data_IF_436003555515
#
_entry.id   IF_436003555515
#
_cell.length_a   1.000
_cell.length_b   1.000
_cell.length_c   1.000
_cell.angle_alpha   90.00
_cell.angle_beta   90.00
_cell.angle_gamma   90.00
#
_symmetry.space_group_name_H-M   'P 1'
#
loop_
_entity.id
_entity.type
_entity.pdbx_description
1 polymer ?
#
# COMPACT_ATOMS: atom_id res chain seq x y z
N UNK A 1 -5.88 0.55 46.97
CA UNK A 1 -5.24 -0.21 47.15
C UNK A 1 -5.41 -1.20 45.82
N UNK A 2 -4.18 -2.33 45.44
CA UNK A 2 -3.72 -2.70 44.74
C UNK A 2 -4.35 -3.44 43.81
N UNK A 3 -4.60 -3.56 42.16
CA UNK A 3 -5.56 -3.77 41.17
C UNK A 3 -4.79 -5.04 40.93
N UNK A 4 -5.63 -6.29 40.59
CA UNK A 4 -5.87 -6.91 39.75
C UNK A 4 -4.92 -7.98 39.42
N UNK A 5 -4.08 -8.73 40.23
CA UNK A 5 -3.44 -10.29 40.14
C UNK A 5 -4.03 -11.22 40.06
N UNK A 6 -4.99 -11.54 40.57
CA UNK A 6 -5.55 -12.68 40.95
C UNK A 6 -6.66 -13.33 40.05
N UNK A 7 -6.63 -13.77 39.22
CA UNK A 7 -7.74 -14.30 38.06
C UNK A 7 -7.09 -14.51 36.36
N UNK A 8 -5.96 -15.16 36.47
CA UNK A 8 -5.13 -16.11 35.13
C UNK A 8 -5.27 -17.53 35.50
N UNK A 9 -6.03 -17.53 36.39
CA UNK A 9 -6.35 -19.33 36.97
C UNK A 9 -6.23 -20.65 35.75
N UNK A 10 -6.87 -20.07 34.46
CA UNK A 10 -7.08 -20.61 32.76
C UNK A 10 -6.46 -19.99 31.90
N UNK A 11 -5.07 -18.65 31.76
CA UNK A 11 -4.29 -18.25 31.27
C UNK A 11 -3.13 -19.47 30.90
N UNK A 12 -2.81 -19.75 29.77
CA UNK A 12 -1.34 -20.22 29.46
C UNK A 12 -0.14 -19.29 30.19
N UNK A 13 0.82 -19.66 30.58
CA UNK A 13 1.72 -19.30 31.58
C UNK A 13 2.29 -18.50 30.81
N UNK A 14 2.64 -17.11 30.78
CA UNK A 14 2.93 -16.06 30.02
C UNK A 14 4.53 -16.08 29.42
N UNK A 15 4.40 -16.82 28.29
CA UNK A 15 5.71 -16.90 27.54
C UNK A 15 6.78 -15.85 27.63
N UNK A 16 7.73 -16.37 28.31
CA UNK A 16 9.04 -15.64 29.04
C UNK A 16 9.72 -15.59 27.34
N UNK A 17 9.73 -13.68 27.07
CA UNK A 17 9.74 -13.18 25.81
C UNK A 17 8.89 -12.51 25.10
N UNK A 18 7.83 -12.90 25.23
CA UNK A 18 6.33 -12.59 24.28
C UNK A 18 6.70 -11.12 24.36
N UNK A 19 6.84 -10.42 25.09
CA UNK A 19 7.30 -8.59 24.83
C UNK A 19 8.10 -8.10 24.06
N UNK A 20 9.18 -8.95 24.38
CA UNK A 20 10.48 -8.92 23.61
C UNK A 20 10.03 -8.93 21.60
N UNK A 21 9.91 -10.40 21.44
CA UNK A 21 8.91 -10.89 20.29
C UNK A 21 7.96 -9.59 19.96
N UNK A 22 7.30 -9.07 20.08
CA UNK A 22 6.20 -8.18 19.96
C UNK A 22 7.06 -6.53 19.43
N UNK A 23 7.68 -6.20 20.43
CA UNK A 23 8.85 -5.21 20.46
C UNK A 23 9.54 -5.48 19.06
N UNK A 24 10.30 -6.51 18.63
CA UNK A 24 10.80 -6.74 17.63
C UNK A 24 9.97 -6.84 16.23
N UNK A 25 8.87 -7.30 16.34
CA UNK A 25 8.18 -7.96 15.52
C UNK A 25 7.67 -6.04 14.68
N UNK A 26 7.08 -5.11 15.17
CA UNK A 26 7.10 -3.76 15.08
C UNK A 26 7.71 -3.26 15.19
N UNK A 27 9.19 -3.28 15.14
CA UNK A 27 10.62 -2.85 14.61
C UNK A 27 10.71 -3.27 13.36
N UNK A 28 10.42 -4.32 13.16
CA UNK A 28 10.92 -5.01 11.61
C UNK A 28 9.72 -4.70 10.47
N UNK A 29 8.64 -4.44 11.11
CA UNK A 29 7.73 -3.92 10.23
C UNK A 29 7.64 -2.03 10.10
N UNK A 30 8.39 -0.86 10.91
CA UNK A 30 8.45 -0.23 10.84
C UNK A 30 9.75 -0.04 9.98
N UNK A 31 10.96 -0.61 10.28
CA UNK A 31 12.36 -0.93 8.71
C UNK A 31 11.63 -1.18 7.93
N UNK A 32 11.01 -2.20 7.89
CA UNK A 32 10.17 -2.89 6.00
C UNK A 32 9.44 -1.59 5.71
N UNK A 33 8.81 -0.67 6.08
CA UNK A 33 8.24 0.23 6.04
C UNK A 33 9.19 1.14 5.26
N UNK A 34 10.27 1.53 5.82
CA UNK A 34 11.21 2.91 5.80
C UNK A 34 12.18 2.21 4.21
N UNK A 35 12.47 1.00 4.53
CA UNK A 35 13.04 0.17 3.16
C UNK A 35 12.50 0.62 2.21
N UNK A 36 11.13 0.34 2.22
CA UNK A 36 10.28 0.36 1.07
C UNK A 36 9.74 1.58 0.66
N UNK A 37 9.22 3.08 1.17
CA UNK A 37 9.66 4.06 1.04
C UNK A 37 10.85 4.63 0.12
N UNK A 38 12.33 4.68 0.91
CA UNK A 38 13.31 4.86 0.05
C UNK A 38 13.96 3.70 -0.80
N UNK A 39 13.09 2.79 -0.93
CA UNK A 39 14.01 1.96 -2.48
C UNK A 39 12.45 2.72 -3.55
N UNK A 40 11.33 2.82 -3.15
CA UNK A 40 10.18 3.37 -3.91
C UNK A 40 10.14 4.78 -4.60
N UNK A 41 11.45 5.52 -3.57
CA UNK A 41 11.51 6.73 -3.63
C UNK A 41 12.81 6.82 -4.46
N UNK A 42 13.56 6.11 -4.81
CA UNK A 42 14.70 5.93 -6.41
C UNK A 42 13.93 5.22 -7.45
N UNK A 43 12.79 4.66 -7.30
CA UNK A 43 12.22 4.06 -8.35
C UNK A 43 11.44 5.44 -9.38
N UNK A 44 11.04 6.15 -9.10
CA UNK A 44 10.16 7.20 -9.21
C UNK A 44 10.24 8.31 -11.19
N UNK A 45 11.00 7.55 -11.60
CA UNK A 45 11.23 7.85 -12.57
C UNK A 45 9.51 7.17 -13.66
N UNK A 46 9.13 7.80 -13.70
CA UNK A 46 7.44 7.56 -14.09
C UNK A 46 7.46 6.99 -15.74
N UNK A 47 8.05 6.03 -16.14
CA UNK A 47 7.85 5.12 -16.99
C UNK A 47 6.16 5.30 -17.21
N UNK A 48 5.32 5.96 -18.05
CA UNK A 48 4.18 5.44 -18.03
C UNK A 48 4.39 4.71 -19.26
N UNK A 49 3.77 3.71 -18.94
CA UNK A 49 3.72 2.44 -19.47
C UNK A 49 2.18 2.48 -19.85
N UNK A 50 2.12 3.11 -21.07
CA UNK A 50 1.03 2.98 -21.36
C UNK A 50 0.01 1.84 -21.42
N UNK A 51 -0.61 1.08 -20.58
CA UNK A 51 -1.38 -0.29 -20.51
C UNK A 51 -2.57 0.30 -21.26
N UNK A 52 -2.47 0.21 -22.73
CA UNK A 52 -3.67 -0.16 -23.16
C UNK A 52 -4.40 -1.41 -22.55
N UNK A 53 -5.81 -1.16 -22.16
CA UNK A 53 -6.49 -2.14 -21.53
C UNK A 53 -7.03 -3.19 -22.60
N UNK A 54 -5.33 -3.75 -22.67
CA UNK A 54 -5.92 -5.48 -23.93
C UNK A 54 -6.39 -6.40 -22.87
N UNK A 55 -7.98 -6.47 -22.53
CA UNK A 55 -8.91 -7.02 -22.41
C UNK A 55 -8.87 -8.72 -22.66
N UNK A 56 -7.95 -9.40 -22.13
CA UNK A 56 -7.14 -10.58 -22.79
C UNK A 56 -6.87 -11.31 -21.50
N UNK A 57 -7.74 -12.30 -21.17
CA UNK A 57 -7.67 -13.52 -19.94
C UNK A 57 -6.45 -14.03 -20.44
N UNK A 58 -5.79 -14.13 -19.88
CA UNK A 58 -4.55 -15.09 -19.61
C UNK A 58 -3.52 -15.25 -18.57
N UNK A 59 -3.74 -16.38 -17.58
CA UNK A 59 -3.22 -16.84 -15.99
C UNK A 59 -1.63 -16.48 -16.90
N UNK A 60 -0.29 -16.39 -16.31
CA UNK A 60 0.86 -17.11 -16.19
C UNK A 60 1.15 -17.79 -15.98
N UNK A 61 0.96 -19.37 -16.09
CA UNK A 61 0.93 -20.52 -15.69
C UNK A 61 2.54 -20.70 -15.39
N UNK A 62 3.11 -20.74 -14.48
CA UNK A 62 4.04 -20.61 -13.29
C UNK A 62 4.85 -22.12 -13.93
N UNK A 63 5.88 -22.21 -14.34
CA UNK A 63 6.47 -23.77 -14.52
C UNK A 63 7.05 -24.10 -13.95
N UNK A 64 6.43 -25.35 -13.27
CA UNK A 64 6.38 -26.85 -12.29
C UNK A 64 8.30 -27.20 -12.34
N UNK A 65 8.60 -27.27 -11.12
CA UNK A 65 9.90 -27.54 -11.20
C UNK A 65 10.12 -29.75 -11.49
N UNK A 66 10.79 -29.63 -12.25
CA UNK A 66 11.03 -31.33 -13.02
C UNK A 66 11.10 -32.05 -12.19
N UNK A 67 10.01 -32.92 -11.95
CA UNK A 67 10.03 -34.06 -11.43
C UNK A 67 11.50 -34.69 -11.25
N UNK A 68 12.07 -35.54 -10.46
CA UNK A 68 13.08 -36.57 -10.20
C UNK A 68 12.47 -37.60 -10.55
N UNK A 69 12.72 -38.62 -11.02
CA UNK A 69 12.19 -40.13 -11.27
C UNK A 69 13.33 -41.00 -10.01
N UNK A 70 12.81 -41.53 -9.52
CA UNK A 70 14.23 -42.35 -8.77
C UNK A 70 13.01 -43.69 -9.13
N UNK A 71 14.18 -45.02 -9.59
CA UNK A 71 14.35 -46.00 -10.23
C UNK A 71 13.61 -47.32 -9.13
N UNK A 72 12.65 -47.87 -9.55
CA UNK A 72 11.87 -49.28 -8.55
C UNK A 72 12.88 -50.48 -8.40
N UNK A 73 12.70 -51.10 -7.49
CA UNK A 73 13.73 -52.25 -6.60
C UNK A 73 12.16 -52.94 -6.41
N UNK A 74 11.87 -54.50 -6.80
CA UNK A 74 11.04 -55.28 -6.69
C UNK A 74 11.76 -56.60 -5.95
N UNK A 75 10.65 -57.80 -5.35
CA UNK A 75 9.74 -57.91 -4.02
C UNK A 75 10.21 -59.15 -3.28
N UNK A 76 9.44 -59.41 -2.09
CA UNK A 76 9.41 -60.97 -1.76
C UNK A 76 10.17 -60.70 0.05
N UNK A 77 9.75 -61.69 0.57
CA UNK A 77 9.00 -62.75 1.14
C UNK A 77 8.25 -62.96 2.00
N UNK A 78 7.51 -63.77 1.79
CA UNK A 78 5.97 -64.38 2.53
C UNK A 78 6.00 -64.78 4.46
N UNK A 79 4.55 -64.00 4.98
CA UNK A 79 3.58 -65.03 5.12
C UNK A 79 4.10 -66.56 6.48
N UNK A 80 3.02 -66.83 7.15
CA UNK A 80 2.64 -66.06 8.00
C UNK A 80 2.26 -67.14 9.47
N UNK A 81 1.27 -67.48 10.09
CA UNK A 81 1.08 -67.72 11.45
C UNK A 81 1.41 -68.86 12.39
N UNK A 82 1.71 -68.79 13.64
CA UNK A 82 1.33 -69.24 14.64
C UNK A 82 0.52 -69.56 15.77
N UNK A 83 -1.25 -69.40 16.29
CA UNK A 83 -1.26 -71.20 16.96
C UNK A 83 -1.63 -70.02 18.27
N UNK A 84 -2.21 -70.50 19.32
CA UNK A 84 -3.72 -70.51 19.39
C UNK A 84 -3.93 -71.02 20.71
N UNK A 85 -5.01 -70.92 21.04
CA UNK A 85 -6.05 -71.72 22.30
C UNK A 85 -5.59 -70.51 23.85
N UNK A 86 -6.15 -70.78 24.69
CA UNK A 86 -7.50 -71.70 24.95
C UNK A 86 -7.96 -70.11 26.18
N UNK A 87 -10.12 -70.64 25.98
CA UNK A 87 -10.56 -70.26 26.71
C UNK A 87 -10.68 -70.11 28.15
N UNK A 88 -10.96 -69.08 28.98
CA UNK A 88 -11.35 -69.90 30.56
C UNK A 88 -12.10 -70.75 31.17
N UNK A 89 -12.34 -71.46 31.90
CA UNK A 89 -13.03 -72.99 32.68
C UNK A 89 -13.77 -72.06 33.54
N UNK A 90 -14.80 -72.75 34.35
CA UNK A 90 -15.90 -71.98 34.94
C UNK A 90 -16.17 -72.54 36.32
N UNK A 91 -16.74 -71.95 36.80
CA UNK A 91 -17.15 -72.35 38.74
C UNK A 91 -18.05 -74.15 38.97
N UNK A 92 -17.83 -73.61 40.05
CA UNK A 92 -18.79 -75.14 40.51
C UNK A 92 -18.73 -74.82 41.75
N UNK A 93 -20.40 -74.94 42.79
CA UNK A 93 -20.75 -74.89 43.58
C UNK A 93 -20.98 -76.04 44.22
N UNK A 94 -21.61 -76.63 45.17
CA UNK A 94 -22.98 -76.05 46.21
C UNK A 94 -22.74 -76.82 47.84
N UNK A 95 -23.23 -76.38 49.09
CA UNK A 95 -24.11 -76.98 50.00
C UNK A 95 -23.23 -77.98 51.44
N UNK A 96 -23.89 -78.02 52.21
CA UNK A 96 -24.63 -77.21 52.94
C UNK A 96 -24.56 -78.04 54.75
N UNK A 97 -25.09 -77.71 55.91
CA UNK A 97 -25.86 -76.81 56.78
C UNK A 97 -25.94 -76.85 57.83
N UNK A 98 -26.38 -76.07 59.07
CA UNK A 98 -26.73 -76.22 60.60
C UNK A 98 -25.33 -75.43 61.31
N UNK A 99 -25.41 -74.96 62.28
CA UNK A 99 -26.45 -75.27 63.49
C UNK A 99 -26.85 -73.88 64.01
N UNK A 100 -28.20 -74.05 64.20
CA UNK A 100 -28.85 -72.79 65.45
C UNK A 100 -28.89 -73.46 67.14
N UNK A 101 -28.91 -72.36 67.88
CA UNK A 101 -29.43 -72.45 69.00
C UNK A 101 -30.38 -71.39 68.92
N UNK A 102 -31.65 -70.94 69.55
CA UNK A 102 -32.45 -70.29 70.09
C UNK A 102 -32.45 -70.10 71.38
N UNK A 103 -32.03 -67.97 71.76
CA UNK A 103 -33.00 -67.88 73.50
C UNK A 103 -32.74 -66.48 72.86
N UNK A 104 -33.85 -65.99 73.39
CA UNK A 104 -34.67 -66.22 74.36
C UNK A 104 -35.19 -65.38 74.17
N UNK A 105 -36.83 -65.10 74.83
CA UNK A 105 -38.39 -64.38 74.40
C UNK A 105 -37.97 -63.14 75.64
N UNK A 106 -37.12 -62.59 75.53
CA UNK A 106 -37.32 -61.05 76.42
C UNK A 106 -36.82 -60.07 76.00
N UNK A 107 -36.12 -60.00 74.64
CA UNK A 107 -35.52 -58.82 74.20
C UNK A 107 -36.60 -58.20 73.18
N UNK A 108 -37.59 -58.23 73.27
CA UNK A 108 -38.85 -58.07 72.21
C UNK A 108 -38.82 -56.43 71.77
N UNK A 109 -39.22 -56.19 73.63
CA UNK A 109 -39.96 -54.61 73.74
C UNK A 109 -38.80 -53.27 73.47
N UNK A 110 -37.86 -53.83 73.87
CA UNK A 110 -36.20 -52.70 73.86
C UNK A 110 -36.13 -53.05 72.06
N UNK A 111 -36.01 -54.52 71.32
CA UNK A 111 -35.88 -53.80 70.15
C UNK A 111 -36.33 -53.26 69.14
N UNK A 112 -38.08 -53.27 69.75
CA UNK A 112 -39.37 -52.72 68.94
C UNK A 112 -39.02 -50.79 68.90
N UNK A 113 -38.35 -50.80 69.91
CA UNK A 113 -38.23 -49.31 70.47
C UNK A 113 -37.05 -48.74 70.08
N UNK A 114 -35.65 -49.65 70.12
CA UNK A 114 -34.34 -49.24 69.03
C UNK A 114 -35.03 -49.28 67.70
N UNK A 115 -36.04 -50.06 66.78
CA UNK A 115 -36.32 -49.95 65.23
C UNK A 115 -37.65 -48.58 65.16
N UNK A 116 -37.66 -48.35 66.05
CA UNK A 116 -38.64 -47.39 65.96
C UNK A 116 -37.77 -45.88 65.92
N UNK A 117 -37.11 -45.70 67.01
CA UNK A 117 -35.73 -44.87 66.90
C UNK A 117 -34.65 -45.02 65.43
N UNK A 118 -34.56 -45.85 65.17
CA UNK A 118 -33.55 -45.97 63.76
C UNK A 118 -34.27 -45.38 62.51
N UNK A 119 -36.05 -46.09 62.66
CA UNK A 119 -36.56 -45.71 61.86
C UNK A 119 -36.96 -44.48 61.62
N UNK A 120 -37.05 -43.47 62.86
CA UNK A 120 -37.28 -41.55 62.97
C UNK A 120 -35.83 -41.29 62.63
N UNK A 121 -34.85 -41.59 63.19
CA UNK A 121 -33.76 -41.13 62.43
C UNK A 121 -33.64 -41.13 61.08
N UNK A 122 -33.64 -42.48 60.02
CA UNK A 122 -33.89 -42.24 59.00
C UNK A 122 -34.71 -41.63 58.03
N UNK A 123 -35.97 -40.89 58.86
CA UNK A 123 -37.11 -40.24 58.07
C UNK A 123 -36.56 -38.85 58.47
N UNK A 124 -35.83 -38.42 59.63
CA UNK A 124 -35.32 -36.99 59.74
C UNK A 124 -33.78 -37.13 58.72
N UNK A 125 -33.09 -37.75 58.91
CA UNK A 125 -31.72 -37.60 57.97
C UNK A 125 -32.24 -37.77 56.11
N UNK A 126 -33.82 -38.53 55.68
CA UNK A 126 -34.30 -38.20 54.48
C UNK A 126 -34.56 -36.83 54.41
N UNK A 127 -35.43 -36.28 55.49
CA UNK A 127 -36.06 -34.87 55.16
C UNK A 127 -34.91 -33.88 55.22
N UNK A 128 -34.00 -33.86 55.78
CA UNK A 128 -32.89 -33.40 55.87
C UNK A 128 -31.95 -33.39 54.59
N UNK A 129 -31.76 -34.66 53.87
CA UNK A 129 -31.39 -34.99 52.57
C UNK A 129 -32.40 -34.03 51.27
N UNK A 130 -33.86 -34.46 51.51
CA UNK A 130 -34.48 -33.78 50.66
C UNK A 130 -34.69 -32.02 50.90
N UNK A 131 -34.80 -31.71 52.32
CA UNK A 131 -34.38 -29.97 52.17
C UNK A 131 -33.04 -29.45 51.71
N UNK A 132 -31.39 -29.95 51.57
CA UNK A 132 -30.79 -29.94 51.31
C UNK A 132 -30.58 -30.12 49.75
N UNK A 133 -31.07 -30.90 49.30
CA UNK A 133 -31.34 -31.24 47.88
C UNK A 133 -32.06 -29.78 46.81
N UNK A 134 -33.14 -29.29 47.92
CA UNK A 134 -34.34 -28.15 47.35
C UNK A 134 -33.78 -27.01 47.43
N UNK A 135 -32.34 -26.68 48.15
CA UNK A 135 -31.63 -26.21 48.61
C UNK A 135 -30.86 -25.20 47.61
N UNK A 136 -29.85 -26.68 47.44
CA UNK A 136 -28.90 -26.53 46.16
C UNK A 136 -29.38 -26.60 44.94
N UNK A 137 -30.85 -26.96 44.45
CA UNK A 137 -31.53 -26.57 43.18
C UNK A 137 -32.02 -25.20 42.96
N UNK A 138 -32.62 -24.86 44.47
CA UNK A 138 -32.83 -23.04 44.38
C UNK A 138 -31.56 -22.09 44.03
N UNK A 139 -30.24 -22.70 44.97
CA UNK A 139 -28.94 -21.70 44.82
C UNK A 139 -28.45 -21.93 43.15
N UNK A 140 -28.59 -23.15 43.10
CA UNK A 140 -28.09 -23.28 41.45
C UNK A 140 -28.80 -22.25 40.39
N UNK A 141 -30.34 -22.59 40.51
CA UNK A 141 -31.53 -21.68 39.89
C UNK A 141 -31.14 -20.43 40.07
N UNK A 142 -30.67 -19.99 41.46
CA UNK A 142 -30.30 -18.39 41.03
C UNK A 142 -29.09 -18.18 40.37
N UNK A 143 -27.27 -18.93 40.52
CA UNK A 143 -26.65 -18.47 39.78
C UNK A 143 -27.21 -19.07 38.22
N UNK A 144 -27.74 -19.45 37.79
CA UNK A 144 -27.71 -19.77 36.43
C UNK A 144 -28.59 -18.13 36.17
N UNK A 145 -29.08 -17.91 36.69
CA UNK A 145 -30.03 -16.88 36.51
C UNK A 145 -28.68 -15.64 36.51
N UNK A 146 -28.57 -15.62 38.00
CA UNK A 146 -27.66 -14.50 37.73
C UNK A 146 -26.11 -14.44 36.27
N UNK A 147 -25.56 -15.73 36.14
CA UNK A 147 -24.78 -15.61 34.58
C UNK A 147 -25.47 -14.98 33.96
N UNK A 148 -26.99 -15.62 33.14
CA UNK A 148 -27.44 -15.68 32.21
C UNK A 148 -27.47 -14.08 31.86
N UNK A 149 -28.10 -13.16 33.47
CA UNK A 149 -28.46 -11.95 33.42
C UNK A 149 -27.38 -10.88 33.23
N UNK A 150 -26.22 -11.52 33.99
CA UNK A 150 -24.52 -11.36 33.30
C UNK A 150 -24.16 -11.15 31.90
N UNK A 151 -24.11 -12.03 31.36
CA UNK A 151 -24.01 -12.87 29.84
C UNK A 151 -25.07 -11.26 29.11
N UNK A 152 -26.19 -10.98 29.21
CA UNK A 152 -27.42 -9.78 28.19
C UNK A 152 -26.60 -8.91 28.35
N UNK A 153 -25.94 -8.85 29.93
CA UNK A 153 -25.81 -7.59 30.01
C UNK A 153 -24.50 -7.15 29.48
N UNK A 154 -23.24 -7.85 28.75
CA UNK A 154 -22.29 -8.23 28.25
C UNK A 154 -22.61 -8.06 26.81
N UNK A 155 -23.74 -8.66 26.54
CA UNK A 155 -23.75 -8.45 24.80
C UNK A 155 -24.41 -7.04 24.79
N UNK A 156 -25.29 -6.65 25.53
CA UNK A 156 -25.68 -5.22 25.44
C UNK A 156 -24.70 -4.33 25.47
N UNK A 157 -23.71 -4.25 26.26
CA UNK A 157 -22.76 -3.39 26.35
C UNK A 157 -22.00 -3.53 24.67
N UNK A 158 -21.66 -4.47 24.59
CA UNK A 158 -20.89 -4.88 23.43
C UNK A 158 -21.42 -4.41 22.07
N UNK A 159 -22.76 -4.68 22.23
CA UNK A 159 -23.73 -4.09 20.94
C UNK A 159 -23.89 -2.92 20.92
N UNK A 160 -23.79 -2.31 22.30
CA UNK A 160 -24.01 -0.48 22.32
C UNK A 160 -22.56 0.18 22.01
N UNK A 161 -21.47 -0.25 22.14
CA UNK A 161 -20.09 0.09 22.14
C UNK A 161 -19.78 0.09 20.61
N UNK A 162 -19.90 -1.10 19.86
CA UNK A 162 -20.07 -1.65 18.26
C UNK A 162 -20.76 -0.34 17.76
N UNK A 163 -22.06 0.00 18.23
CA UNK A 163 -22.88 0.79 17.41
C UNK A 163 -22.24 2.32 17.72
N UNK A 164 -21.69 2.80 18.92
CA UNK A 164 -21.23 3.84 18.88
C UNK A 164 -19.70 4.12 18.64
N UNK A 165 -19.10 2.95 18.31
CA UNK A 165 -18.49 2.96 17.24
C UNK A 165 -18.15 3.01 15.83
N UNK A 166 -19.91 2.62 15.19
CA UNK A 166 -19.87 2.31 14.01
C UNK A 166 -20.33 3.88 13.31
N UNK A 167 -21.06 4.59 14.28
CA UNK A 167 -21.75 5.47 14.12
C UNK A 167 -20.44 7.02 14.44
N UNK A 168 -20.08 7.02 15.28
CA UNK A 168 -18.66 7.62 15.36
C UNK A 168 -17.53 7.73 14.06
N UNK A 169 -17.68 6.30 13.58
CA UNK A 169 -16.82 6.39 12.35
C UNK A 169 -17.37 6.98 10.99
N UNK A 170 -18.48 6.64 11.10
CA UNK A 170 -19.41 7.35 10.01
C UNK A 170 -19.63 9.05 10.06
N UNK A 171 -19.68 9.39 11.48
CA UNK A 171 -19.25 10.63 11.54
C UNK A 171 -18.47 11.54 11.38
N UNK A 172 -17.30 10.60 11.61
CA UNK A 172 -15.86 11.07 11.17
C UNK A 172 -15.58 11.12 9.47
N UNK A 173 -16.80 10.21 8.98
CA UNK A 173 -16.18 9.86 7.41
C UNK A 173 -17.05 11.21 7.01
N UNK A 174 -18.42 11.26 6.96
CA UNK A 174 -19.24 12.57 7.00
C UNK A 174 -18.42 13.62 6.96
N UNK A 175 -17.66 14.27 8.10
CA UNK A 175 -16.77 15.51 8.70
C UNK A 175 -15.45 15.43 7.51
N UNK A 176 -14.89 14.29 7.10
CA UNK A 176 -13.33 14.30 6.13
C UNK A 176 -14.38 14.62 4.61
N UNK A 177 -15.05 14.03 4.12
CA UNK A 177 -15.88 13.84 2.98
C UNK A 177 -16.63 15.48 2.63
N UNK A 178 -17.01 15.89 4.03
CA UNK A 178 -17.70 17.44 3.76
C UNK A 178 -16.44 18.36 3.96
N UNK A 179 -15.43 18.18 4.30
CA UNK A 179 -14.25 19.16 4.46
C UNK A 179 -13.31 18.96 3.26
N UNK A 180 -13.18 17.60 2.66
CA UNK A 180 -12.62 17.20 1.33
C UNK A 180 -13.27 18.01 0.35
N UNK A 181 -14.76 18.34 -0.11
CA UNK A 181 -16.08 18.62 -0.68
C UNK A 181 -15.60 20.54 -0.39
N UNK A 182 -15.87 21.34 0.49
CA UNK A 182 -15.43 22.34 0.87
C UNK A 182 -14.00 22.99 0.13
N UNK A 183 -13.07 22.17 0.54
CA UNK A 183 -11.18 22.34 0.20
C UNK A 183 -11.67 22.46 -1.83
N UNK A 184 -11.95 21.01 -1.68
CA UNK A 184 -11.93 20.84 -3.38
C UNK A 184 -13.14 22.34 -4.41
N UNK A 185 -14.30 23.04 -3.06
CA UNK A 185 -14.78 24.12 -3.99
C UNK A 185 -13.89 25.13 -3.66
N UNK A 186 -13.36 26.00 -2.47
CA UNK A 186 -12.32 26.99 -2.61
C UNK A 186 -11.70 26.66 -3.62
N UNK A 187 -10.91 25.69 -4.28
CA UNK A 187 -9.58 25.37 -4.69
C UNK A 187 -10.28 25.71 -6.34
N UNK A 188 -11.62 25.54 -6.73
CA UNK A 188 -11.86 25.60 -7.50
C UNK A 188 -12.38 27.06 -7.70
N UNK A 189 -12.67 28.03 -7.16
CA UNK A 189 -13.52 29.25 -6.64
C UNK A 189 -12.13 30.20 -6.90
N UNK A 190 -10.69 29.64 -6.25
CA UNK A 190 -9.43 30.08 -6.43
C UNK A 190 -8.63 29.97 -7.90
N UNK A 191 -9.07 28.95 -8.31
CA UNK A 191 -8.11 28.91 -9.98
C UNK A 191 -8.85 29.65 -10.59
N UNK A 192 -10.89 29.63 -10.41
CA UNK A 192 -11.02 30.42 -11.51
C UNK A 192 -10.84 31.95 -11.06
N UNK A 193 -10.65 32.40 -10.02
CA UNK A 193 -10.57 34.21 -9.80
C UNK A 193 -8.97 34.26 -10.14
N UNK A 194 -7.84 33.36 -10.17
CA UNK A 194 -6.80 33.70 -10.98
C UNK A 194 -7.21 33.47 -11.82
N UNK A 195 -7.21 32.71 -12.94
CA UNK A 195 -7.61 32.58 -14.29
C UNK A 195 -8.37 33.96 -14.80
N UNK A 196 -9.59 34.46 -14.19
CA UNK A 196 -10.39 35.77 -14.46
C UNK A 196 -9.28 36.80 -14.34
N UNK A 197 -8.53 36.96 -13.34
CA UNK A 197 -7.25 38.07 -12.66
C UNK A 197 -6.24 37.93 -14.03
N UNK A 198 -5.92 36.72 -14.45
CA UNK A 198 -4.86 36.32 -15.89
C UNK A 198 -5.51 36.96 -16.98
N UNK A 199 -6.66 37.01 -17.29
CA UNK A 199 -7.31 37.17 -18.77
C UNK A 199 -7.34 38.77 -18.34
N UNK A 200 -7.81 39.43 -17.14
CA UNK A 200 -7.69 40.67 -17.35
C UNK A 200 -6.57 41.44 -17.84
N UNK A 201 -5.80 40.77 -17.15
CA UNK A 201 -4.12 41.64 -17.32
C UNK A 201 -3.66 41.00 -18.52
N UNK A 202 -3.74 39.92 -19.16
CA UNK A 202 -3.72 39.69 -21.13
C UNK A 202 -4.53 40.35 -21.66
N UNK A 203 -6.19 40.90 -21.61
CA UNK A 203 -6.35 41.92 -21.83
C UNK A 203 -6.51 43.19 -21.83
N UNK A 204 -6.19 43.72 -20.68
CA UNK A 204 -5.04 44.94 -20.39
C UNK A 204 -3.46 44.67 -21.20
N UNK A 205 -2.93 43.81 -21.19
CA UNK A 205 -1.45 44.12 -22.07
C UNK A 205 -1.68 44.02 -23.96
N UNK A 206 -2.92 43.54 -23.96
CA UNK A 206 -3.11 43.31 -25.45
C UNK A 206 -3.97 44.77 -26.02
N UNK A 207 -4.63 45.67 -25.16
CA UNK A 207 -4.87 46.47 -25.17
C UNK A 207 -4.77 47.72 -25.69
N UNK A 208 -3.15 47.76 -24.40
CA UNK A 208 -1.99 48.41 -24.57
C UNK A 208 -0.90 48.39 -25.70
N UNK A 209 -1.13 47.07 -26.15
CA UNK A 209 -0.21 46.80 -27.29
C UNK A 209 -0.97 47.65 -28.49
N UNK A 210 -2.06 47.13 -28.66
CA UNK A 210 -3.10 47.63 -29.75
C UNK A 210 -2.92 49.00 -29.95
N UNK A 211 -2.84 50.10 -28.66
CA UNK A 211 -3.08 51.80 -28.60
C UNK A 211 -1.39 51.90 -28.82
N UNK A 212 -0.23 51.31 -28.61
CA UNK A 212 1.04 51.62 -29.03
C UNK A 212 1.59 51.00 -30.48
N UNK A 213 0.53 50.35 -30.90
CA UNK A 213 0.99 49.78 -32.36
C UNK A 213 0.19 51.01 -33.05
N UNK A 214 -1.26 51.19 -33.06
CA UNK A 214 -1.94 52.49 -33.42
C UNK A 214 -0.79 53.68 -33.50
N UNK A 215 -0.83 54.25 -32.31
CA UNK A 215 0.34 54.94 -32.30
C UNK A 215 1.72 55.06 -32.74
N UNK A 216 2.55 53.67 -33.01
CA UNK A 216 2.98 53.89 -34.13
C UNK A 216 2.78 54.62 -35.72
N UNK A 217 1.45 53.44 -35.80
CA UNK A 217 1.12 53.53 -37.21
C UNK A 217 0.66 55.07 -37.39
N UNK A 218 0.23 55.71 -36.60
CA UNK A 218 0.12 57.23 -36.63
C UNK A 218 1.03 57.86 -37.00
N UNK A 219 2.55 57.57 -35.84
CA UNK A 219 3.63 58.52 -35.95
C UNK A 219 4.15 57.57 -37.27
N UNK A 220 4.14 56.75 -38.03
CA UNK A 220 4.49 56.69 -39.33
C UNK A 220 3.97 57.76 -40.47
N UNK A 221 2.79 57.31 -40.35
CA UNK A 221 1.75 58.57 -41.20
C UNK A 221 1.69 59.88 -41.34
N UNK A 222 2.56 60.22 -39.94
CA UNK A 222 2.98 61.69 -40.12
C UNK A 222 4.44 61.81 -40.17
N UNK A 223 5.16 60.71 -39.85
CA UNK A 223 7.21 60.55 -40.61
C UNK A 223 7.02 60.60 -42.12
N UNK A 224 7.04 62.18 -42.86
CA UNK A 224 7.13 62.56 -44.20
C UNK A 224 8.40 63.11 -44.05
N UNK A 225 9.97 62.44 -44.29
CA UNK A 225 10.81 63.25 -43.87
C UNK A 225 12.02 63.26 -43.12
N UNK A 226 12.78 62.04 -43.60
CA UNK A 226 14.14 62.08 -43.00
C UNK A 226 14.63 60.71 -43.37
N UNK A 227 16.18 60.69 -44.34
CA UNK A 227 16.61 59.57 -44.55
C UNK A 227 18.06 59.12 -43.97
N UNK A 228 17.60 59.02 -42.62
CA UNK A 228 18.06 58.43 -41.28
C UNK A 228 17.80 57.84 -40.18
N UNK A 229 16.41 56.92 -39.87
CA UNK A 229 16.27 56.80 -39.04
C UNK A 229 16.97 55.20 -38.83
N UNK A 230 17.92 55.04 -38.07
CA UNK A 230 18.74 53.81 -37.31
C UNK A 230 17.53 53.14 -36.48
N UNK A 231 16.46 52.91 -36.77
CA UNK A 231 14.94 52.33 -36.18
C UNK A 231 15.59 50.24 -35.53
N UNK A 232 15.95 49.87 -34.76
CA UNK A 232 15.94 48.93 -34.48
C UNK A 232 14.60 48.11 -34.68
N UNK A 233 13.97 47.92 -35.28
CA UNK A 233 12.56 47.64 -35.96
C UNK A 233 12.62 46.59 -36.93
N UNK A 234 13.90 46.29 -37.19
CA UNK A 234 13.99 45.47 -38.69
C UNK A 234 14.76 43.74 -37.75
N UNK A 235 14.69 43.49 -36.46
CA UNK A 235 15.17 42.44 -35.77
C UNK A 235 14.18 41.49 -35.48
N UNK A 236 13.62 40.49 -36.51
CA UNK A 236 12.59 40.14 -36.42
C UNK A 236 13.06 38.54 -35.18
N UNK A 237 11.96 38.74 -34.23
CA UNK A 237 11.97 38.14 -32.96
C UNK A 237 10.72 37.06 -33.35
N UNK A 238 11.12 35.96 -34.72
CA UNK A 238 10.82 34.68 -34.98
C UNK A 238 10.97 33.62 -34.26
N UNK A 239 10.18 32.63 -34.06
CA UNK A 239 11.14 31.42 -33.13
C UNK A 239 12.22 30.89 -33.57
N UNK A 240 13.29 30.84 -34.55
CA UNK A 240 14.40 30.43 -35.05
C UNK A 240 15.68 31.70 -35.20
N UNK A 241 15.02 33.05 -34.17
CA UNK A 241 15.64 34.27 -34.18
C UNK A 241 16.93 34.12 -33.07
N UNK A 242 16.53 32.89 -32.04
CA UNK A 242 17.12 32.90 -30.76
C UNK A 242 18.29 32.28 -31.26
N UNK A 243 19.92 32.26 -30.65
CA UNK A 243 21.01 31.77 -30.37
C UNK A 243 20.98 30.31 -30.90
N UNK A 244 19.99 29.65 -30.74
CA UNK A 244 19.77 28.27 -30.43
C UNK A 244 19.42 27.75 -31.85
N UNK A 245 18.71 28.77 -32.51
CA UNK A 245 18.59 28.76 -34.20
C UNK A 245 19.51 28.79 -34.82
N UNK A 246 20.19 29.55 -34.60
CA UNK A 246 21.67 29.93 -35.67
C UNK A 246 23.01 28.61 -35.58
N UNK A 247 22.36 28.12 -34.13
CA UNK A 247 23.59 26.61 -33.75
C UNK A 247 22.54 25.23 -34.82
N UNK A 248 21.60 25.27 -34.92
CA UNK A 248 20.80 23.98 -35.33
C UNK A 248 20.49 24.28 -36.58
N UNK A 249 20.34 25.43 -37.37
CA UNK A 249 20.86 25.77 -39.33
C UNK A 249 21.96 24.99 -38.95
N UNK A 250 23.03 26.08 -38.56
CA UNK A 250 24.79 25.37 -38.90
C UNK A 250 25.05 23.77 -38.61
N UNK A 251 24.13 23.24 -38.05
CA UNK A 251 24.26 21.39 -37.36
C UNK A 251 23.72 20.88 -38.96
N UNK A 252 22.35 21.67 -39.16
CA UNK A 252 22.05 20.72 -39.97
C UNK A 252 22.84 21.08 -41.38
N UNK A 253 23.28 22.19 -41.72
CA UNK A 253 24.32 22.39 -43.03
C UNK A 253 25.43 21.53 -43.07
N UNK A 254 25.65 20.72 -41.50
CA UNK A 254 26.66 20.25 -41.62
C UNK A 254 26.85 18.70 -41.83
N UNK A 255 25.31 17.98 -41.25
CA UNK A 255 25.07 17.15 -41.26
C UNK A 255 24.32 16.34 -42.43
N UNK A 256 25.35 14.71 -42.77
CA UNK A 256 25.02 14.39 -43.82
C UNK A 256 24.35 12.44 -43.40
N UNK A 257 23.31 12.91 -44.11
CA UNK A 257 22.27 11.75 -43.76
C UNK A 257 22.07 10.91 -45.03
N UNK A 258 22.39 9.49 -45.08
CA UNK A 258 22.01 9.40 -46.06
C UNK A 258 20.90 7.58 -46.44
N UNK A 259 20.64 7.24 -45.43
CA UNK A 259 19.56 6.36 -44.89
C UNK A 259 17.96 7.09 -45.21
N UNK A 260 17.40 6.21 -45.60
CA UNK A 260 15.65 6.72 -45.95
C UNK A 260 15.12 6.11 -44.68
N UNK A 261 14.56 7.12 -44.17
CA UNK A 261 14.09 7.54 -42.69
C UNK A 261 12.42 7.72 -42.75
N UNK A 262 11.03 6.52 -42.20
CA UNK A 262 10.06 6.47 -42.31
C UNK A 262 9.32 7.91 -41.27
N UNK A 263 9.96 8.95 -41.66
CA UNK A 263 9.29 9.82 -40.33
C UNK A 263 10.35 11.32 -40.66
N UNK A 264 10.21 12.44 -39.56
CA UNK A 264 11.44 13.07 -39.75
C UNK A 264 11.74 12.97 -37.73
N UNK A 265 12.71 12.38 -38.13
CA UNK A 265 13.52 12.25 -36.96
C UNK A 265 13.88 13.42 -35.80
N UNK A 266 13.70 14.09 -34.44
CA UNK A 266 14.15 14.71 -33.84
C UNK A 266 14.94 14.45 -32.73
N UNK A 267 15.97 15.26 -32.46
CA UNK A 267 16.79 14.33 -31.47
C UNK A 267 17.35 15.87 -30.62
N UNK A 268 17.44 15.74 -29.27
CA UNK A 268 17.74 16.85 -28.56
C UNK A 268 19.11 16.27 -27.98
N UNK A 269 20.21 17.56 -28.02
CA UNK A 269 21.30 17.43 -27.95
C UNK A 269 21.44 18.91 -27.11
N UNK A 270 22.53 18.45 -26.06
CA UNK A 270 22.89 19.48 -25.14
C UNK A 270 24.03 19.59 -25.13
N UNK A 271 24.86 21.16 -25.97
CA UNK A 271 26.38 21.16 -26.03
C UNK A 271 26.36 22.11 -25.55
N UNK A 272 27.74 21.78 -24.79
CA UNK A 272 28.47 23.10 -23.60
C UNK A 272 29.91 23.82 -24.56
N UNK A 273 30.29 24.90 -24.99
CA UNK A 273 31.55 25.34 -25.13
C UNK A 273 31.94 26.45 -24.41
N UNK A 274 33.38 26.61 -24.96
CA UNK A 274 33.97 27.43 -24.06
C UNK A 274 33.54 29.37 -24.46
N UNK A 275 34.22 30.14 -23.48
CA UNK A 275 34.32 31.36 -23.71
C UNK A 275 34.65 32.04 -25.19
N UNK A 276 35.13 31.46 -26.10
CA UNK A 276 36.02 31.54 -27.42
C UNK A 276 34.83 30.51 -28.27
N UNK A 277 34.08 29.64 -27.75
CA UNK A 277 32.89 29.19 -28.99
C UNK A 277 33.57 27.49 -29.75
N UNK A 278 34.91 27.31 -28.85
CA UNK A 278 34.84 25.18 -28.85
C UNK A 278 34.22 24.82 -28.29
N UNK A 279 34.26 24.16 -29.04
CA UNK A 279 33.29 22.87 -28.31
C UNK A 279 33.87 22.27 -27.07
N UNK A 280 33.03 22.36 -25.84
CA UNK A 280 33.94 21.51 -24.77
C UNK A 280 33.42 19.96 -24.61
N UNK A 281 31.75 20.04 -24.28
CA UNK A 281 31.08 18.79 -24.62
C UNK A 281 29.73 18.62 -25.67
N UNK A 282 29.23 17.61 -25.63
CA UNK A 282 28.34 17.06 -26.84
C UNK A 282 27.25 16.29 -26.38
N UNK A 283 26.18 15.83 -26.04
CA UNK A 283 25.62 14.63 -25.72
C UNK A 283 24.13 14.66 -25.94
N UNK A 284 23.26 13.72 -26.35
CA UNK A 284 22.15 13.43 -26.40
C UNK A 284 21.44 13.22 -25.25
N UNK A 285 20.15 14.01 -24.99
CA UNK A 285 19.41 14.08 -24.02
C UNK A 285 18.43 12.92 -24.13
N UNK A 286 17.94 13.35 -25.62
CA UNK A 286 16.71 12.45 -25.89
C UNK A 286 16.89 12.16 -27.27
N UNK A 287 16.83 10.24 -27.87
CA UNK A 287 17.50 10.20 -28.95
C UNK A 287 16.18 10.36 -30.22
N UNK A 288 16.74 10.30 -31.47
CA UNK A 288 15.61 10.43 -32.55
C UNK A 288 14.65 9.02 -32.75
N UNK A 289 15.32 8.33 -31.97
CA UNK A 289 14.50 7.08 -32.79
C UNK A 289 15.48 6.44 -33.57
N UNK A 290 16.33 7.11 -34.58
CA UNK A 290 17.03 6.47 -35.65
C UNK A 290 18.52 6.83 -35.18
N UNK A 291 19.36 5.65 -34.86
CA UNK A 291 20.71 6.31 -34.48
C UNK A 291 21.67 6.30 -35.63
N UNK A 292 21.31 6.35 -37.22
CA UNK A 292 22.26 6.97 -38.10
C UNK A 292 21.94 7.94 -38.23
N UNK A 293 20.56 8.85 -37.92
CA UNK A 293 20.49 9.98 -37.28
C UNK A 293 21.17 11.01 -36.45
N UNK A 294 20.89 9.88 -35.31
CA UNK A 294 21.74 10.70 -33.72
C UNK A 294 23.18 10.79 -33.89
N UNK A 295 23.71 9.67 -34.74
CA UNK A 295 25.46 9.64 -35.06
C UNK A 295 25.94 11.11 -36.74
N UNK A 296 24.57 11.29 -37.03
CA UNK A 296 25.26 12.24 -38.06
C UNK A 296 24.94 13.67 -37.43
N UNK A 297 24.06 14.23 -36.24
CA UNK A 297 24.12 15.22 -35.91
C UNK A 297 25.28 15.42 -34.55
N UNK A 298 25.48 14.17 -34.15
CA UNK A 298 26.95 13.98 -34.39
C UNK A 298 27.44 14.09 -35.24
N UNK A 299 29.29 13.66 -35.47
CA UNK A 299 29.98 14.24 -36.48
C UNK A 299 30.02 15.76 -36.93
N UNK A 300 28.30 15.80 -37.05
CA UNK A 300 28.11 17.54 -37.56
C UNK A 300 28.75 18.16 -36.79
N UNK A 301 28.55 18.13 -35.23
CA UNK A 301 28.51 18.89 -34.26
C UNK A 301 30.25 18.88 -33.89
N UNK A 302 31.05 17.74 -34.44
CA UNK A 302 32.68 17.87 -34.41
C UNK A 302 33.14 18.67 -35.59
N UNK A 303 32.55 18.19 -37.11
CA UNK A 303 32.90 19.23 -38.25
C UNK A 303 32.55 20.64 -38.03
N UNK A 304 31.90 21.31 -36.81
CA UNK A 304 31.89 22.94 -36.86
C UNK A 304 33.19 23.27 -35.87
N UNK A 305 33.46 22.52 -35.15
CA UNK A 305 34.28 22.79 -34.03
C UNK A 305 34.19 24.46 -32.51
N UNK A 306 33.70 25.41 -33.49
CA UNK A 306 33.05 26.29 -32.87
C UNK A 306 31.71 26.66 -32.88
N UNK A 307 31.19 27.11 -32.01
CA UNK A 307 29.71 27.46 -31.83
C UNK A 307 29.91 28.77 -32.58
N UNK A 308 28.43 28.68 -32.96
CA UNK A 308 28.50 30.92 -33.80
C UNK A 308 28.52 31.87 -32.79
N UNK A 309 28.91 32.92 -32.91
CA UNK A 309 28.53 34.09 -32.08
C UNK A 309 27.58 35.03 -31.94
N UNK A 310 26.58 35.31 -30.66
CA UNK A 310 25.36 35.82 -31.05
C UNK A 310 25.22 36.81 -31.55
N UNK A 311 24.11 37.95 -31.77
CA UNK A 311 24.15 39.44 -32.14
C UNK A 311 24.82 40.21 -31.21
N UNK A 312 25.55 39.87 -29.78
CA UNK A 312 26.52 40.29 -29.22
C UNK A 312 27.93 40.31 -29.25
N UNK A 313 28.30 39.56 -30.40
CA UNK A 313 29.41 38.49 -30.69
C UNK A 313 30.01 37.85 -29.57
N UNK A 314 28.94 37.51 -28.17
CA UNK A 314 29.54 36.57 -27.27
C UNK A 314 28.98 35.65 -27.68
N UNK A 315 29.18 34.45 -26.17
CA UNK A 315 28.34 33.26 -26.46
C UNK A 315 27.60 33.48 -25.22
N UNK A 316 26.13 33.10 -25.14
CA UNK A 316 24.96 33.29 -23.72
C UNK A 316 25.91 32.30 -22.36
N UNK A 317 26.08 32.91 -21.24
CA UNK A 317 26.24 32.09 -20.12
C UNK A 317 25.38 31.01 -20.08
N UNK A 318 24.56 30.88 -20.34
CA UNK A 318 23.53 29.49 -20.34
C UNK A 318 24.72 28.23 -20.89
N UNK A 319 24.78 28.64 -22.59
CA UNK A 319 25.89 27.72 -22.99
C UNK A 319 26.90 27.53 -22.41
N UNK A 320 27.77 28.00 -21.96
CA UNK A 320 28.97 28.05 -21.05
C UNK A 320 28.98 27.46 -19.54
N UNK A 321 28.14 27.58 -19.08
CA UNK A 321 27.72 26.93 -17.94
C UNK A 321 26.98 25.33 -17.49
N UNK A 322 25.68 26.09 -18.04
CA UNK A 322 24.79 24.51 -17.48
C UNK A 322 24.94 23.90 -19.22
N UNK A 323 25.47 24.41 -20.36
CA UNK A 323 24.90 23.52 -21.35
C UNK A 323 23.53 24.19 -22.29
N UNK A 324 23.38 24.38 -23.64
CA UNK A 324 22.43 24.73 -24.29
C UNK A 324 21.74 23.32 -25.13
N UNK A 325 20.14 23.19 -24.57
CA UNK A 325 19.55 22.03 -24.85
C UNK A 325 19.11 22.14 -26.83
N UNK A 326 19.62 21.89 -27.70
CA UNK A 326 19.44 22.07 -29.61
C UNK A 326 18.34 20.52 -29.47
N UNK A 327 17.40 21.22 -30.05
CA UNK A 327 16.32 20.15 -30.51
C UNK A 327 16.63 20.10 -32.39
N UNK A 328 17.11 19.12 -32.79
CA UNK A 328 17.58 19.25 -34.19
C UNK A 328 16.39 18.25 -34.83
N UNK A 329 15.61 18.20 -35.66
CA UNK A 329 15.30 17.87 -36.67
C UNK A 329 15.27 17.33 -37.94
N UNK A 330 15.47 16.23 -39.19
CA UNK A 330 15.31 16.32 -40.34
C UNK A 330 14.75 18.31 -40.75
#
# INVERSE_FOLDING_TARGET
>A
MHAATDRLEFAPPPTPGAVRSLVLAVLAHIFLVAALTWGVHWKNEAVIVTAEAELWSAVPQQAAPKLVEVPPEPPAITKPPVVAKSLPTPPTPPKPPQVQPKLADADIALEREKLRLKKEKQQELENQRLEKLKQEKVDKLKQEKLKLKLEKLKQEKLLLDKKQLQEKREQDKREQDKKAAEDKKKAAQDSKRKEALQDQQDAKKVEAQRTANLKRMAGLAGATGSSGSTGTALRSSGPSASYAGKIVERIKSNTTFTDSSAGKPSVIVLVRAASGGAILSRHIVTPSGNKAWDDAVLRAIDKMDTLPRDVDGKIPEKVLNEGLELKVSL
#
